data_IF_867728847834
#
_entry.id   IF_867728847834
#
_cell.length_a   1.000
_cell.length_b   1.000
_cell.length_c   1.000
_cell.angle_alpha   90.00
_cell.angle_beta   90.00
_cell.angle_gamma   90.00
#
_symmetry.space_group_name_H-M   'P 1'
#
loop_
_entity.id
_entity.type
_entity.pdbx_description
1 polymer ?
#
# COMPACT_ATOMS: atom_id res chain seq x y z
N UNK A 1 -39.17 -27.07 -25.39
CA UNK A 1 -38.56 -26.23 -24.89
C UNK A 1 -37.70 -25.03 -25.39
N UNK A 2 -38.02 -24.07 -25.37
CA UNK A 2 -37.50 -23.03 -26.26
C UNK A 2 -35.84 -22.53 -25.51
N UNK A 3 -34.95 -23.49 -26.09
CA UNK A 3 -33.58 -22.69 -25.48
C UNK A 3 -32.91 -21.98 -26.07
N UNK A 4 -32.20 -20.92 -26.05
CA UNK A 4 -31.56 -20.29 -27.01
C UNK A 4 -30.62 -20.82 -27.42
N UNK A 5 -30.11 -20.41 -28.90
CA UNK A 5 -29.27 -21.15 -29.28
C UNK A 5 -27.58 -20.97 -28.71
N UNK A 6 -26.91 -22.03 -29.17
CA UNK A 6 -25.95 -22.29 -27.72
C UNK A 6 -24.52 -20.99 -28.32
N UNK A 7 -24.84 -20.87 -29.32
CA UNK A 7 -24.30 -19.18 -29.71
C UNK A 7 -24.15 -18.00 -28.53
N UNK A 8 -25.82 -17.61 -28.88
CA UNK A 8 -26.48 -16.31 -28.22
C UNK A 8 -25.73 -17.03 -26.32
N UNK A 9 -26.34 -18.02 -26.04
CA UNK A 9 -25.56 -18.36 -24.65
C UNK A 9 -24.30 -18.09 -24.36
N UNK A 10 -23.39 -18.59 -25.23
CA UNK A 10 -22.04 -18.37 -25.79
C UNK A 10 -21.60 -17.09 -25.08
N UNK A 11 -21.71 -16.36 -26.06
CA UNK A 11 -22.09 -14.50 -26.00
C UNK A 11 -22.08 -14.35 -24.36
N UNK A 12 -23.62 -14.66 -23.92
CA UNK A 12 -23.79 -14.41 -22.81
C UNK A 12 -22.93 -14.14 -21.59
N UNK A 13 -22.67 -16.06 -21.67
CA UNK A 13 -21.44 -16.48 -20.47
C UNK A 13 -20.59 -15.62 -20.82
N UNK A 14 -19.78 -15.57 -22.07
CA UNK A 14 -18.22 -14.62 -22.06
C UNK A 14 -18.49 -12.99 -21.61
N UNK A 15 -19.74 -12.02 -21.61
CA UNK A 15 -19.68 -10.70 -21.04
C UNK A 15 -20.10 -11.22 -20.23
N UNK A 16 -20.70 -12.07 -19.09
CA UNK A 16 -20.96 -12.20 -17.88
C UNK A 16 -19.43 -12.25 -17.19
N UNK A 17 -18.86 -13.55 -17.74
CA UNK A 17 -17.16 -13.71 -17.08
C UNK A 17 -16.44 -12.61 -17.07
N UNK A 18 -16.39 -12.47 -18.42
CA UNK A 18 -15.85 -10.87 -18.21
C UNK A 18 -16.05 -9.81 -17.60
N UNK A 19 -17.20 -9.74 -16.96
CA UNK A 19 -17.51 -8.62 -16.19
C UNK A 19 -17.23 -8.77 -14.80
N UNK A 20 -17.59 -10.41 -14.69
CA UNK A 20 -17.27 -10.57 -13.13
C UNK A 20 -15.51 -10.79 -13.29
N UNK A 21 -15.04 -10.85 -14.02
CA UNK A 21 -13.43 -10.98 -13.79
C UNK A 21 -12.78 -9.60 -14.03
N UNK A 22 -13.77 -8.53 -14.96
CA UNK A 22 -13.00 -7.27 -14.69
C UNK A 22 -13.51 -6.25 -12.89
N UNK A 23 -14.15 -6.54 -12.34
CA UNK A 23 -15.08 -6.33 -11.49
C UNK A 23 -14.06 -7.42 -10.11
N UNK A 24 -14.07 -8.50 -10.00
CA UNK A 24 -13.63 -9.03 -8.84
C UNK A 24 -11.90 -8.86 -8.92
N UNK A 25 -11.20 -9.18 -10.18
CA UNK A 25 -9.55 -9.66 -10.29
C UNK A 25 -9.11 -8.28 -10.90
N UNK A 26 -9.20 -7.31 -12.12
CA UNK A 26 -8.69 -6.09 -12.31
C UNK A 26 -8.54 -5.63 -11.50
N UNK A 27 -9.73 -5.11 -10.51
CA UNK A 27 -9.99 -4.03 -9.79
C UNK A 27 -9.07 -4.22 -8.69
N UNK A 28 -8.79 -5.33 -8.15
CA UNK A 28 -8.19 -6.04 -6.40
C UNK A 28 -6.92 -5.85 -7.43
N UNK A 29 -6.51 -6.22 -8.58
CA UNK A 29 -5.14 -5.76 -8.87
C UNK A 29 -4.52 -4.21 -9.33
N UNK A 30 -5.74 -3.55 -9.15
CA UNK A 30 -4.85 -2.13 -9.06
C UNK A 30 -5.21 -1.45 -8.02
N UNK A 31 -5.71 -2.00 -6.67
CA UNK A 31 -6.08 -1.69 -5.45
C UNK A 31 -4.45 -1.21 -4.73
N UNK A 32 -3.61 -2.11 -4.82
CA UNK A 32 -1.95 -1.50 -4.46
C UNK A 32 -1.17 -0.25 -4.99
N UNK A 33 -1.47 -0.62 -6.48
CA UNK A 33 -1.30 0.93 -6.93
C UNK A 33 -1.77 1.98 -6.79
N UNK A 34 -2.97 2.37 -6.48
CA UNK A 34 -3.94 2.91 -6.17
C UNK A 34 -3.56 3.86 -4.57
N UNK A 35 -3.24 2.84 -3.61
CA UNK A 35 -3.04 2.91 -2.07
C UNK A 35 -1.47 3.41 -2.17
N UNK A 36 -1.00 2.94 -2.89
CA UNK A 36 1.09 3.82 -2.68
C UNK A 36 0.70 4.79 -3.46
N UNK A 37 0.06 4.76 -4.46
CA UNK A 37 0.29 6.21 -4.93
C UNK A 37 -0.41 7.31 -3.88
N UNK A 38 -1.74 6.78 -3.02
CA UNK A 38 -2.22 8.10 -2.23
C UNK A 38 -1.42 8.53 -1.24
N UNK A 39 -0.59 7.34 -0.65
CA UNK A 39 0.26 7.01 0.53
C UNK A 39 1.56 8.21 0.14
N UNK A 40 1.94 7.62 -1.31
CA UNK A 40 2.96 8.57 -1.41
C UNK A 40 2.85 9.80 -1.57
N UNK A 41 1.90 10.22 -2.06
CA UNK A 41 0.98 12.03 -2.15
C UNK A 41 0.66 12.39 -0.77
N UNK A 42 0.18 11.78 0.10
CA UNK A 42 0.09 12.21 1.46
C UNK A 42 1.57 12.76 2.07
N UNK A 43 2.54 11.81 2.14
CA UNK A 43 3.81 11.69 2.44
C UNK A 43 4.84 13.19 1.66
N UNK A 44 4.41 13.45 0.52
CA UNK A 44 5.07 14.60 -0.43
C UNK A 44 4.52 15.85 0.14
N UNK A 45 2.72 16.05 0.29
CA UNK A 45 2.04 17.09 0.63
C UNK A 45 2.02 17.61 1.97
N UNK A 46 2.30 16.46 2.69
CA UNK A 46 1.46 16.78 4.10
C UNK A 46 2.48 16.58 5.05
N UNK A 47 3.45 15.53 5.28
CA UNK A 47 4.44 14.80 5.95
C UNK A 47 5.58 15.55 5.75
N UNK A 48 6.51 15.64 4.60
CA UNK A 48 7.61 15.63 4.09
C UNK A 48 8.05 17.09 4.35
N UNK A 49 7.34 18.33 3.96
CA UNK A 49 7.10 19.58 3.94
C UNK A 49 6.59 20.13 5.24
N UNK A 50 6.05 19.32 6.07
CA UNK A 50 6.16 19.99 6.92
C UNK A 50 6.98 19.61 8.31
N UNK A 51 7.57 20.09 9.31
CA UNK A 51 8.81 19.98 10.66
C UNK A 51 7.70 20.42 11.95
N UNK A 52 6.89 20.17 11.74
CA UNK A 52 6.46 21.04 13.32
C UNK A 52 6.10 19.35 13.87
N UNK A 53 6.30 19.57 15.17
CA UNK A 53 6.49 18.21 15.76
C UNK A 53 4.91 18.09 16.22
N UNK A 54 3.91 19.51 16.82
CA UNK A 54 2.50 19.53 17.12
C UNK A 54 1.79 18.93 15.53
N UNK A 55 2.06 19.65 14.70
CA UNK A 55 1.62 18.88 12.99
C UNK A 55 1.66 17.72 13.23
N UNK A 56 2.39 16.63 13.21
CA UNK A 56 2.93 15.37 13.04
C UNK A 56 1.51 15.11 14.45
N UNK A 57 1.53 15.29 15.34
CA UNK A 57 0.69 14.90 16.27
C UNK A 57 -1.00 14.81 15.90
N UNK A 58 -1.14 15.51 15.09
CA UNK A 58 -2.43 15.59 14.40
C UNK A 58 -2.67 14.99 12.77
N UNK A 59 -1.55 14.71 12.63
CA UNK A 59 -1.97 13.51 10.99
C UNK A 59 -1.31 12.27 11.76
N UNK A 60 -1.43 11.86 12.95
CA UNK A 60 -0.98 10.31 13.17
C UNK A 60 -1.96 9.64 12.76
N UNK A 61 -3.58 10.01 13.49
CA UNK A 61 -4.19 9.05 13.09
C UNK A 61 -4.01 8.92 11.27
N UNK A 62 -3.80 9.99 10.32
CA UNK A 62 -4.15 9.13 9.40
C UNK A 62 -2.91 8.49 8.86
N UNK A 63 -1.20 8.31 9.76
CA UNK A 63 -0.42 7.66 9.01
C UNK A 63 -0.79 6.19 9.70
N UNK A 64 -1.20 6.48 11.09
CA UNK A 64 -1.62 5.03 11.40
C UNK A 64 -2.65 4.41 10.39
N UNK A 65 -4.04 4.64 9.90
CA UNK A 65 -4.76 4.12 8.92
C UNK A 65 -3.96 3.61 7.92
N UNK A 66 -2.82 4.35 7.34
CA UNK A 66 -1.90 4.25 6.24
C UNK A 66 -1.06 2.73 6.65
N UNK A 67 -0.78 3.23 7.65
CA UNK A 67 -0.09 1.62 8.32
C UNK A 67 -0.96 -0.09 8.12
N UNK A 68 -2.39 0.70 8.62
CA UNK A 68 -3.24 -0.66 8.09
C UNK A 68 -3.33 -0.81 7.03
N UNK A 69 -3.28 -0.36 5.89
CA UNK A 69 -3.76 -0.42 4.84
C UNK A 69 -1.98 -0.83 3.86
N UNK A 70 -0.87 -0.41 4.59
CA UNK A 70 0.04 -1.66 4.01
C UNK A 70 0.24 -2.86 4.76
N UNK A 71 -0.14 -3.18 5.91
CA UNK A 71 -0.14 -4.31 6.52
C UNK A 71 -1.03 -5.32 5.82
N UNK A 72 -2.18 -4.41 5.46
CA UNK A 72 -3.41 -5.49 4.64
C UNK A 72 -2.56 -6.11 3.51
N UNK A 73 -1.48 -5.03 2.40
CA UNK A 73 -1.29 -5.46 1.38
C UNK A 73 -0.26 -6.37 1.65
N UNK A 74 0.74 -6.60 2.38
CA UNK A 74 1.07 -7.70 2.97
C UNK A 74 1.45 -8.78 2.97
N UNK A 75 -0.03 -8.80 3.99
CA UNK A 75 -0.45 -10.10 3.83
C UNK A 75 -1.27 -11.34 3.31
N UNK A 76 -1.62 -10.22 2.11
CA UNK A 76 -1.98 -10.93 0.96
C UNK A 76 -1.01 -11.33 0.10
N UNK A 77 -0.59 -13.08 0.31
CA UNK A 77 0.58 -13.74 -0.68
C UNK A 77 0.69 -12.91 -2.54
N UNK A 78 -0.35 -12.72 -2.77
CA UNK A 78 -0.71 -12.51 -4.50
C UNK A 78 -0.59 -11.48 -4.94
N UNK A 79 -1.24 -10.17 -4.01
CA UNK A 79 -1.14 -8.64 -3.88
C UNK A 79 -0.08 -8.44 -3.83
N UNK A 80 1.25 -8.70 -2.35
CA UNK A 80 2.40 -9.00 -2.36
C UNK A 80 3.48 -9.27 -3.95
N UNK A 81 3.01 -10.27 -3.89
CA UNK A 81 3.89 -10.79 -5.24
C UNK A 81 4.20 -9.96 -6.52
N UNK A 82 2.59 -9.42 -6.89
CA UNK A 82 2.47 -8.68 -7.71
C UNK A 82 3.22 -7.39 -7.74
N UNK A 83 2.93 -6.76 -5.96
CA UNK A 83 3.98 -5.82 -5.46
C UNK A 83 5.34 -5.31 -5.72
N UNK A 84 5.76 -6.71 -5.61
CA UNK A 84 7.23 -6.73 -5.98
C UNK A 84 7.80 -6.51 -7.11
N UNK A 85 6.71 -7.33 -8.12
CA UNK A 85 6.95 -7.03 -9.75
C UNK A 85 7.01 -5.57 -10.09
N UNK A 86 5.62 -5.40 -9.83
CA UNK A 86 5.49 -3.54 -10.53
C UNK A 86 5.81 -2.30 -9.45
N UNK A 87 6.22 -3.01 -8.44
CA UNK A 87 7.29 -1.81 -7.25
C UNK A 87 8.15 -2.04 -6.81
N UNK A 88 9.11 -2.25 -6.96
CA UNK A 88 10.48 -2.92 -6.61
C UNK A 88 10.96 -2.74 -5.29
N UNK A 89 10.66 -1.29 -4.76
CA UNK A 89 11.11 -0.63 -3.57
C UNK A 89 10.40 -1.57 -2.30
N UNK A 90 8.96 -1.51 -2.74
CA UNK A 90 8.14 -2.46 -1.62
C UNK A 90 8.63 -3.84 -1.04
N UNK A 91 9.52 -3.99 -1.99
CA UNK A 91 10.13 -5.66 -1.43
C UNK A 91 10.69 -5.41 -0.38
N UNK A 92 11.41 -4.16 -0.48
CA UNK A 92 12.43 -4.11 1.30
C UNK A 92 11.17 -3.32 1.98
N UNK A 93 10.28 -3.06 2.03
CA UNK A 93 9.07 -2.45 2.87
C UNK A 93 8.31 -4.12 3.91
N UNK A 94 8.10 -5.07 2.61
CA UNK A 94 7.57 -6.09 3.13
C UNK A 94 8.76 -7.23 3.61
N UNK A 95 9.52 -6.52 3.92
CA UNK A 95 10.89 -7.75 4.34
C UNK A 95 11.02 -7.77 5.76
N UNK A 96 10.61 -8.70 6.56
CA UNK A 96 10.75 -8.88 7.96
C UNK A 96 11.84 -8.20 8.68
N UNK A 97 12.95 -8.89 7.81
CA UNK A 97 14.39 -8.94 8.32
C UNK A 97 14.98 -7.32 8.57
N UNK A 98 14.56 -6.92 7.41
CA UNK A 98 14.51 -5.48 7.69
C UNK A 98 13.78 -4.45 8.34
N UNK A 99 12.61 -4.71 8.94
CA UNK A 99 11.32 -4.63 9.41
C UNK A 99 12.34 -4.18 10.98
N UNK A 100 13.08 -5.23 11.59
CA UNK A 100 13.01 -5.75 13.12
C UNK A 100 14.17 -4.76 13.76
N UNK A 101 15.46 -4.71 13.02
CA UNK A 101 16.47 -4.14 13.39
C UNK A 101 16.99 -2.73 13.80
N UNK A 102 16.29 -1.42 12.55
CA UNK A 102 16.26 -0.06 12.39
C UNK A 102 14.78 0.71 13.40
N UNK A 103 13.71 -0.15 13.50
CA UNK A 103 12.53 0.44 13.86
C UNK A 103 11.81 -0.22 15.21
N UNK A 104 12.88 -0.64 16.02
CA UNK A 104 12.64 -0.97 17.44
C UNK A 104 11.94 -0.08 18.03
N UNK A 105 12.60 1.27 18.12
CA UNK A 105 11.78 2.42 18.73
C UNK A 105 10.68 2.91 17.77
N UNK A 106 9.97 2.34 17.03
CA UNK A 106 8.95 2.76 16.46
C UNK A 106 7.76 2.28 16.66
N UNK A 107 6.43 2.92 17.27
CA UNK A 107 4.98 2.05 17.58
C UNK A 107 5.25 1.47 16.58
N UNK A 108 4.29 0.16 16.97
CA UNK A 108 4.10 -1.36 15.68
C UNK A 108 2.80 -0.55 15.19
N UNK A 109 1.97 0.58 15.69
CA UNK A 109 0.88 1.02 14.57
C UNK A 109 1.60 2.33 13.54
N UNK A 110 2.79 2.45 13.38
CA UNK A 110 3.61 3.50 12.39
C UNK A 110 4.35 2.67 11.80
N UNK A 111 5.07 1.44 12.04
CA UNK A 111 6.62 0.73 11.47
C UNK A 111 6.49 0.51 10.27
N UNK A 112 4.95 -0.22 9.80
CA UNK A 112 5.26 -0.31 8.33
C UNK A 112 5.01 0.84 7.18
N UNK A 113 4.36 2.24 7.70
CA UNK A 113 4.46 3.35 6.93
C UNK A 113 5.74 3.87 7.46
N UNK A 114 6.84 3.72 8.58
CA UNK A 114 7.42 4.66 8.63
C UNK A 114 8.61 4.09 7.81
N UNK A 115 8.66 2.49 7.44
CA UNK A 115 9.51 1.99 6.40
C UNK A 115 9.29 2.37 5.18
N UNK A 116 8.32 2.38 4.85
CA UNK A 116 7.63 3.00 3.27
C UNK A 116 8.02 4.39 3.52
N UNK A 117 8.03 5.13 4.15
CA UNK A 117 8.45 6.34 3.78
C UNK A 117 9.81 6.86 3.82
N UNK A 118 10.97 5.78 4.50
CA UNK A 118 12.18 5.46 4.43
C UNK A 118 12.89 5.18 3.24
N UNK A 119 11.72 3.89 2.64
CA UNK A 119 12.26 3.34 1.36
C UNK A 119 11.43 4.18 -0.29
N UNK A 120 10.85 5.06 0.36
CA UNK A 120 9.98 5.96 -1.17
C UNK A 120 10.20 7.70 -0.94
N UNK A 121 11.27 7.70 -0.13
CA UNK A 121 11.65 9.22 -0.06
C UNK A 121 13.26 9.63 -0.46
N UNK A 122 13.51 10.48 -0.70
CA UNK A 122 15.04 11.24 -0.92
C UNK A 122 16.00 10.02 0.06
N UNK A 123 16.81 9.64 0.00
CA UNK A 123 17.90 8.93 0.86
C UNK A 123 18.78 9.47 1.91
N UNK A 124 18.36 10.96 1.58
CA UNK A 124 19.21 12.12 2.80
C UNK A 124 18.37 12.22 3.94
N UNK A 125 16.84 12.22 3.53
CA UNK A 125 15.82 11.89 4.45
C UNK A 125 15.73 11.20 5.40
N UNK A 126 16.15 9.70 5.42
CA UNK A 126 16.03 8.37 6.47
C UNK A 126 16.01 8.95 7.28
N UNK A 127 17.23 9.26 7.81
CA UNK A 127 17.40 9.38 9.35
C UNK A 127 16.57 10.45 9.98
N UNK A 128 16.38 11.48 9.67
CA UNK A 128 15.48 12.54 9.87
C UNK A 128 13.52 11.85 9.75
N UNK A 129 13.59 11.34 9.03
CA UNK A 129 12.05 10.42 8.99
C UNK A 129 12.37 9.39 10.04
N UNK A 130 12.55 8.79 9.97
CA UNK A 130 13.29 7.29 11.32
C UNK A 130 13.15 8.35 12.44
N UNK A 131 13.66 9.72 13.11
CA UNK A 131 13.88 9.77 14.49
C UNK A 131 12.43 10.83 14.32
N UNK A 132 11.49 11.41 13.03
CA UNK A 132 10.45 11.96 13.71
C UNK A 132 9.29 10.96 13.99
N UNK A 133 9.33 9.82 13.17
CA UNK A 133 8.10 8.33 13.65
C UNK A 133 9.09 7.90 15.14
N UNK A 134 9.96 8.13 15.73
CA UNK A 134 10.20 7.61 17.54
C UNK A 134 9.68 8.20 18.09
N UNK A 135 9.43 9.81 17.81
CA UNK A 135 8.45 10.66 18.67
C UNK A 135 7.10 10.76 18.43
N UNK A 136 6.20 10.27 17.46
CA UNK A 136 4.78 10.24 17.28
C UNK A 136 4.63 8.49 18.01
#
# INVERSE_FOLDING_TARGET
MNKLPDEILDIIWSHYWGFIYSENVIEQLKKPKYEINKITEFFRKKFIRNKCDEYDKQITYYLENMNVSLTELNKDKGLKLLCKINYTPLKYCFDEEYSQSCFHNVRDELKQIAIFSIIFNNPILRYKLLHRFTKL
#
